data_IF_305725948194
#
_entry.id   IF_305725948194
#
_cell.length_a   1.000
_cell.length_b   1.000
_cell.length_c   1.000
_cell.angle_alpha   90.00
_cell.angle_beta   90.00
_cell.angle_gamma   90.00
#
_symmetry.space_group_name_H-M   'P 1'
#
loop_
_entity.id
_entity.type
_entity.pdbx_description
1 polymer ?
#
# COMPACT_ATOMS: atom_id res chain seq x y z
N UNK A 1 13.33 10.97 22.67
CA UNK A 1 12.98 9.69 22.73
C UNK A 1 11.75 10.24 20.82
N UNK A 2 12.00 11.55 20.98
CA UNK A 2 10.97 11.73 19.84
C UNK A 2 11.72 11.19 18.62
N UNK A 3 12.88 11.33 18.11
CA UNK A 3 13.08 10.88 16.90
C UNK A 3 12.64 9.57 16.22
N UNK A 4 12.44 8.27 17.02
CA UNK A 4 12.24 7.23 16.39
C UNK A 4 11.18 7.16 15.43
N UNK A 5 10.01 7.52 15.93
CA UNK A 5 8.61 7.21 15.58
C UNK A 5 8.78 7.94 14.31
N UNK A 6 9.31 9.66 14.53
CA UNK A 6 9.48 10.22 13.15
C UNK A 6 10.17 9.43 11.74
N UNK A 7 11.05 8.88 12.35
CA UNK A 7 11.65 8.32 11.32
C UNK A 7 10.74 7.36 10.42
N UNK A 8 10.27 6.15 11.34
CA UNK A 8 9.35 5.19 10.55
C UNK A 8 8.21 5.68 9.83
N UNK A 9 7.73 6.77 10.14
CA UNK A 9 6.62 7.88 9.26
C UNK A 9 7.29 8.10 8.36
N UNK A 10 8.58 8.60 8.20
CA UNK A 10 8.68 9.38 7.26
C UNK A 10 9.45 8.15 5.73
N UNK A 11 10.01 7.12 6.70
CA UNK A 11 9.93 5.83 5.78
C UNK A 11 8.80 5.61 4.95
N UNK A 12 7.94 5.57 6.01
CA UNK A 12 6.52 4.94 5.63
C UNK A 12 5.58 5.96 4.34
N UNK A 13 5.87 7.15 4.91
CA UNK A 13 5.38 8.07 3.95
C UNK A 13 5.83 8.18 2.47
N UNK A 14 7.55 7.90 2.59
CA UNK A 14 8.49 7.59 1.30
C UNK A 14 7.93 6.00 0.85
N UNK A 15 7.69 5.56 1.31
CA UNK A 15 6.99 4.23 0.56
C UNK A 15 5.76 3.82 -0.09
N UNK A 16 4.89 5.20 0.32
CA UNK A 16 3.26 5.07 0.06
C UNK A 16 3.80 6.16 -1.08
N UNK A 17 4.39 6.86 -1.52
CA UNK A 17 4.64 7.58 -2.77
C UNK A 17 4.71 6.36 -3.75
N UNK A 18 5.54 5.43 -3.98
CA UNK A 18 5.37 4.41 -4.86
C UNK A 18 4.42 3.66 -4.89
N UNK A 19 3.66 3.42 -3.48
CA UNK A 19 2.78 2.64 -3.26
C UNK A 19 1.04 2.81 -3.28
N UNK A 20 1.06 4.49 -4.22
CA UNK A 20 -0.07 4.77 -4.46
C UNK A 20 -0.39 4.13 -5.81
N UNK A 21 0.84 3.05 -6.55
CA UNK A 21 -0.08 2.59 -7.81
C UNK A 21 -0.56 1.49 -7.25
N UNK A 22 0.16 0.30 -6.75
CA UNK A 22 -0.36 -0.88 -6.03
C UNK A 22 -1.40 -0.81 -5.30
N UNK A 23 -1.89 0.12 -4.73
CA UNK A 23 -3.25 0.64 -4.18
C UNK A 23 -4.10 1.07 -4.63
N UNK A 24 -3.67 1.50 -5.86
CA UNK A 24 -4.73 2.04 -6.75
C UNK A 24 -5.46 1.04 -7.40
N UNK A 25 -4.30 0.00 -8.14
CA UNK A 25 -4.68 -1.00 -9.01
C UNK A 25 -5.39 -2.44 -8.05
N UNK A 26 -5.15 -2.36 -6.82
CA UNK A 26 -6.40 -3.02 -5.96
C UNK A 26 -7.43 -2.39 -6.06
N UNK A 27 -7.47 -0.87 -5.53
CA UNK A 27 -9.01 -0.55 -5.54
C UNK A 27 -9.90 -0.62 -7.02
N UNK A 28 -8.69 -0.76 -8.31
CA UNK A 28 -9.33 -1.22 -9.47
C UNK A 28 -10.28 -2.58 -9.59
N UNK A 29 -9.66 -3.39 -9.24
CA UNK A 29 -9.80 -4.86 -9.14
C UNK A 29 -11.14 -4.98 -8.10
N UNK A 30 -10.42 -4.51 -7.15
CA UNK A 30 -12.26 -4.41 -6.19
C UNK A 30 -13.52 -3.97 -6.34
N UNK A 31 -13.18 -2.43 -6.80
CA UNK A 31 -14.55 -1.96 -7.59
C UNK A 31 -14.61 -2.66 -8.92
N UNK A 32 -14.00 -2.93 -9.57
CA UNK A 32 -14.72 -3.94 -11.26
C UNK A 32 -15.07 -5.40 -10.87
N UNK A 33 -14.62 -6.12 -9.65
CA UNK A 33 -15.25 -7.17 -9.36
C UNK A 33 -16.87 -6.68 -8.56
N UNK A 34 -16.63 -5.88 -7.87
CA UNK A 34 -18.01 -5.67 -6.88
C UNK A 34 -18.76 -4.97 -8.04
N UNK A 35 -18.90 -4.08 -8.91
CA UNK A 35 -19.74 -3.40 -9.51
C UNK A 35 -19.44 -3.61 -10.99
N UNK A 36 -18.65 -3.91 -11.62
CA UNK A 36 -18.51 -4.21 -12.84
C UNK A 36 -19.68 -5.44 -13.50
N UNK A 37 -19.71 -5.13 -15.18
CA UNK A 37 -20.89 -5.62 -15.55
C UNK A 37 -20.60 -7.19 -15.60
N UNK A 38 -21.57 -8.53 -16.06
CA UNK A 38 -21.77 -9.80 -16.10
C UNK A 38 -20.50 -10.38 -16.85
N UNK A 39 -19.03 -11.09 -16.19
CA UNK A 39 -18.27 -11.19 -17.08
C UNK A 39 -18.70 -11.71 -18.26
N UNK A 40 -18.58 -11.73 -19.57
CA UNK A 40 -18.42 -12.36 -20.88
C UNK A 40 -17.27 -12.80 -21.35
N UNK A 41 -17.27 -14.05 -21.81
CA UNK A 41 -16.32 -15.09 -22.26
C UNK A 41 -14.57 -14.13 -22.66
N UNK A 42 -14.70 -13.05 -22.85
CA UNK A 42 -13.85 -12.25 -23.49
C UNK A 42 -13.58 -11.13 -22.30
N UNK A 43 -13.95 -11.55 -20.93
CA UNK A 43 -13.58 -10.36 -19.98
C UNK A 43 -12.13 -10.24 -19.54
N UNK A 44 -11.50 -8.77 -19.90
CA UNK A 44 -10.18 -8.97 -19.68
C UNK A 44 -9.68 -8.94 -18.14
N UNK A 45 -10.60 -9.24 -17.14
CA UNK A 45 -10.69 -8.41 -15.47
C UNK A 45 -9.55 -9.98 -15.14
N UNK A 46 -9.74 -10.95 -15.82
CA UNK A 46 -9.20 -12.12 -15.34
C UNK A 46 -7.42 -12.11 -15.59
N UNK A 47 -7.21 -11.44 -16.83
CA UNK A 47 -5.61 -10.98 -17.06
C UNK A 47 -5.00 -9.82 -16.06
N UNK A 48 -5.88 -8.98 -15.15
CA UNK A 48 -5.84 -7.88 -14.35
C UNK A 48 -4.68 -8.52 -13.25
N UNK A 49 -5.32 -9.71 -13.33
CA UNK A 49 -4.49 -10.40 -11.96
C UNK A 49 -3.36 -11.09 -12.03
N UNK A 50 -3.13 -11.60 -12.70
CA UNK A 50 -1.38 -11.46 -13.15
C UNK A 50 -0.96 -10.33 -13.11
N UNK A 51 -0.90 -9.04 -13.59
CA UNK A 51 -0.24 -8.03 -14.01
C UNK A 51 -0.25 -7.24 -12.07
N UNK A 52 -1.64 -7.59 -11.56
CA UNK A 52 -1.65 -6.70 -9.82
C UNK A 52 -0.56 -7.85 -9.12
N UNK A 53 -0.43 -9.06 -9.73
CA UNK A 53 0.24 -9.77 -8.36
C UNK A 53 1.80 -9.52 -9.00
N UNK A 54 2.09 -9.14 -10.01
CA UNK A 54 3.38 -8.49 -10.71
C UNK A 54 3.94 -7.34 -9.74
N UNK A 55 3.02 -6.31 -9.66
CA UNK A 55 3.15 -4.90 -9.23
C UNK A 55 3.03 -4.90 -7.65
N UNK A 56 1.87 -6.11 -7.03
CA UNK A 56 1.35 -5.60 -5.36
C UNK A 56 2.72 -6.67 -4.56
N UNK A 57 2.79 -7.88 -5.11
CA UNK A 57 3.56 -8.83 -4.34
C UNK A 57 4.95 -8.06 -4.27
N UNK A 58 5.90 -7.81 -5.10
CA UNK A 58 7.19 -7.29 -4.96
C UNK A 58 7.24 -5.94 -4.22
N UNK A 59 5.89 -5.06 -4.75
CA UNK A 59 6.23 -3.91 -3.26
C UNK A 59 5.59 -4.14 -1.88
N UNK A 60 4.66 -4.93 -1.57
CA UNK A 60 4.87 -5.89 -0.04
C UNK A 60 5.80 -5.90 0.18
N UNK A 61 6.53 -7.01 -0.86
CA UNK A 61 8.22 -7.30 -0.07
C UNK A 61 8.85 -7.10 0.41
N UNK A 62 9.15 -5.66 -0.43
CA UNK A 62 10.01 -4.74 -0.62
C UNK A 62 9.45 -3.84 1.23
N UNK A 63 8.30 -3.70 0.61
CA UNK A 63 8.06 -2.60 2.21
C UNK A 63 7.78 -3.64 3.56
N UNK A 64 8.24 -4.73 3.37
CA UNK A 64 7.80 -5.67 4.69
C UNK A 64 9.49 -5.98 4.28
N UNK A 65 10.10 -5.97 3.73
CA UNK A 65 12.00 -5.98 4.09
C UNK A 65 12.47 -4.78 4.62
N UNK A 66 11.74 -3.66 4.22
CA UNK A 66 11.92 -2.34 4.96
C UNK A 66 11.72 -2.30 6.80
N UNK A 67 9.84 -2.55 6.61
CA UNK A 67 9.82 -2.48 8.28
C UNK A 67 9.95 -3.33 9.11
N UNK A 68 10.61 -4.56 8.57
CA UNK A 68 10.98 -5.17 9.35
C UNK A 68 12.31 -4.94 10.58
N UNK A 69 13.18 -4.38 10.19
CA UNK A 69 14.30 -3.66 10.26
C UNK A 69 14.26 -2.72 11.31
N UNK A 70 13.46 -2.04 10.96
CA UNK A 70 12.99 -0.94 11.71
C UNK A 70 11.86 -1.04 13.03
N UNK A 71 10.84 -1.98 12.69
CA UNK A 71 10.33 -2.87 13.41
C UNK A 71 11.26 -3.39 14.68
N UNK A 72 12.22 -3.48 14.69
CA UNK A 72 13.23 -4.50 15.50
C UNK A 72 14.12 -3.39 16.22
N UNK A 73 14.03 -2.13 16.07
CA UNK A 73 14.90 -1.29 16.08
C UNK A 73 14.38 0.15 16.55
N UNK A 74 12.61 -0.37 16.81
CA UNK A 74 11.75 0.87 17.52
C UNK A 74 11.45 0.16 18.55
N UNK A 75 11.38 1.49 19.50
CA UNK A 75 10.85 1.36 21.15
C UNK A 75 9.23 1.20 20.90
N UNK A 76 8.97 1.35 19.71
CA UNK A 76 6.95 1.53 20.15
C UNK A 76 6.78 -0.15 20.12
N UNK A 77 5.39 -0.90 20.88
CA UNK A 77 4.60 -1.60 20.74
C UNK A 77 4.55 -2.05 19.69
N UNK A 78 4.67 -3.18 19.35
CA UNK A 78 4.53 -4.19 18.05
C UNK A 78 3.36 -3.87 16.95
N UNK A 79 2.23 -3.33 17.61
CA UNK A 79 0.55 -3.55 16.84
C UNK A 79 1.11 -1.85 16.63
N UNK A 80 1.27 -0.86 17.32
CA UNK A 80 1.64 0.48 16.94
C UNK A 80 2.66 0.75 16.12
N UNK A 81 3.57 -0.14 16.15
CA UNK A 81 4.13 0.81 14.78
C UNK A 81 4.06 -0.36 13.81
N UNK A 82 3.58 -1.22 13.42
CA UNK A 82 2.90 -1.77 12.15
C UNK A 82 1.28 -0.72 11.90
N UNK A 83 0.57 -0.25 12.59
CA UNK A 83 -0.40 0.97 12.29
C UNK A 83 -0.07 2.04 12.10
N UNK A 84 0.87 2.42 12.21
CA UNK A 84 1.68 3.56 12.30
C UNK A 84 2.21 3.28 10.86
N UNK A 85 3.43 2.48 10.36
CA UNK A 85 3.74 2.00 9.23
C UNK A 85 1.99 2.10 8.05
N UNK A 86 1.16 1.22 8.13
CA UNK A 86 0.29 1.24 7.48
C UNK A 86 -0.56 2.54 6.93
N UNK A 87 -0.52 3.64 7.83
CA UNK A 87 -1.40 5.16 7.93
C UNK A 87 -0.40 5.66 7.39
N UNK A 88 0.70 5.34 7.74
CA UNK A 88 1.82 6.10 6.93
C UNK A 88 1.65 5.70 5.60
N UNK A 89 1.54 4.76 5.30
CA UNK A 89 1.88 4.61 3.55
C UNK A 89 0.60 5.03 2.76
N UNK A 90 -0.61 5.00 3.73
CA UNK A 90 -1.69 5.52 2.99
C UNK A 90 -1.71 7.30 2.71
N UNK A 91 -1.14 7.71 3.50
CA UNK A 91 -1.05 9.56 3.70
C UNK A 91 -0.96 9.89 1.77
N UNK A 92 0.21 9.40 1.12
CA UNK A 92 0.10 10.09 -0.34
C UNK A 92 -1.29 9.82 -0.62
N UNK A 93 -1.26 8.25 -0.82
CA UNK A 93 -3.17 8.66 -1.55
C UNK A 93 -3.93 9.17 -0.94
N UNK A 94 -4.58 9.18 0.37
CA UNK A 94 -5.36 9.96 0.64
C UNK A 94 -5.11 11.30 0.85
N UNK A 95 -4.07 12.05 0.11
CA UNK A 95 -3.33 13.02 0.00
C UNK A 95 -3.96 13.28 -1.26
N UNK A 96 -3.81 12.63 -2.57
CA UNK A 96 -4.06 12.51 -3.78
C UNK A 96 -5.63 12.70 -3.81
N UNK A 97 -6.53 11.63 -3.02
CA UNK A 97 -8.03 11.54 -3.06
C UNK A 97 -8.57 13.05 -2.68
N UNK A 98 -7.88 13.82 -1.65
CA UNK A 98 -8.41 15.12 -1.08
C UNK A 98 -8.29 16.33 -1.83
N UNK A 99 -6.69 16.15 -2.67
CA UNK A 99 -6.28 17.60 -3.99
C UNK A 99 -6.61 17.28 -5.19
N UNK A 100 -7.14 15.72 -5.69
CA UNK A 100 -7.14 15.66 -6.88
C UNK A 100 -8.96 16.22 -7.11
N UNK A 101 -8.96 16.92 -8.13
CA UNK A 101 -10.17 16.92 -8.28
C UNK A 101 -11.04 16.27 -9.55
#
# INVERSE_FOLDING_TARGET
MTGRWQVALGVNVLLGVPGVIPIWLLWFLAASWAGGPEPTDDDPMVLWLPVAAVIVVPYVLLWLAVNRPFRRRSPLAPRTYWLLSVVATFLPTTALIIYSP
#
